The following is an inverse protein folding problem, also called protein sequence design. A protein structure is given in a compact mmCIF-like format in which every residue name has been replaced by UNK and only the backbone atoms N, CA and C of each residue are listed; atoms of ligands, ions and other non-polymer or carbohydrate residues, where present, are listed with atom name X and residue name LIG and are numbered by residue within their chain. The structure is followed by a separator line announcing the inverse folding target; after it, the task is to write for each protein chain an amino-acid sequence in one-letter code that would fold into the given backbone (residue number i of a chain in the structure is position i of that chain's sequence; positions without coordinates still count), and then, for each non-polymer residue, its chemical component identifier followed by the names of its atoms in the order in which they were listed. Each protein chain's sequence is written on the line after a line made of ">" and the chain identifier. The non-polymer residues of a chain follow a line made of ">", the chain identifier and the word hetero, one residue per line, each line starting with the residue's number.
data_IF_092843568752
#
_entry.id   IF_092843568752
#
_cell.length_a   1.000
_cell.length_b   1.000
_cell.length_c   1.000
_cell.angle_alpha   90.00
_cell.angle_beta   90.00
_cell.angle_gamma   90.00
#
_symmetry.space_group_name_H-M   'P 1'
#
loop_
_entity.id
_entity.type
_entity.pdbx_description
1 polymer ?
#
# COMPACT_ATOMS: atom_id res chain seq x y z
N UNK A 1 1.10 2.17 25.51
CA UNK A 1 1.17 1.73 26.34
C UNK A 1 1.73 0.62 27.63
N UNK A 2 1.29 0.41 28.91
CA UNK A 2 1.80 -0.12 30.21
C UNK A 2 1.57 -1.56 30.25
N UNK A 3 2.55 -2.30 30.82
CA UNK A 3 2.33 -3.77 31.06
C UNK A 3 1.34 -3.45 32.43
N UNK A 4 0.70 -4.71 32.64
CA UNK A 4 -0.11 -4.79 33.72
C UNK A 4 0.42 -6.07 34.82
N UNK A 5 1.33 -5.15 35.77
CA UNK A 5 2.56 -5.36 36.32
C UNK A 5 3.97 -5.80 36.23
N UNK A 6 4.51 -5.65 36.51
CA UNK A 6 6.22 -6.22 36.39
C UNK A 6 6.23 -5.85 34.74
N UNK A 7 7.56 -5.23 34.10
CA UNK A 7 8.00 -5.29 32.90
C UNK A 7 8.77 -6.43 32.84
N UNK A 8 8.05 -7.50 31.80
CA UNK A 8 8.74 -8.65 31.93
C UNK A 8 10.52 -8.91 31.08
N UNK A 9 10.80 -9.82 32.13
CA UNK A 9 12.62 -10.11 31.87
C UNK A 9 12.76 -10.73 30.71
N UNK A 10 12.19 -10.87 29.89
CA UNK A 10 12.78 -11.16 28.64
C UNK A 10 11.57 -10.70 27.35
N UNK A 11 12.17 -10.46 25.95
CA UNK A 11 11.40 -9.85 24.92
C UNK A 11 10.34 -11.06 24.45
N UNK A 12 9.59 -10.40 23.64
CA UNK A 12 8.07 -10.80 23.50
C UNK A 12 7.77 -10.38 21.85
N UNK A 13 7.32 -11.43 21.47
CA UNK A 13 6.56 -11.37 20.47
C UNK A 13 5.24 -11.15 20.19
N UNK A 14 4.03 -11.27 18.96
CA UNK A 14 2.95 -10.74 19.04
C UNK A 14 2.58 -11.80 19.40
N UNK A 15 2.74 -12.95 19.34
CA UNK A 15 2.31 -14.08 19.93
C UNK A 15 1.83 -14.36 21.89
N UNK A 16 2.65 -13.21 22.10
CA UNK A 16 2.82 -13.35 23.34
C UNK A 16 2.32 -12.91 24.80
N UNK A 17 1.45 -12.08 23.84
CA UNK A 17 0.89 -10.33 24.43
C UNK A 17 -0.75 -10.75 24.16
N UNK A 18 -1.59 -10.33 24.95
CA UNK A 18 -2.99 -9.59 24.60
C UNK A 18 -3.33 -8.51 25.04
N UNK A 19 -4.46 -7.99 24.86
CA UNK A 19 -4.52 -6.35 24.89
C UNK A 19 -5.88 -6.78 26.06
N UNK A 20 -5.51 -5.80 27.37
CA UNK A 20 -6.61 -6.12 28.27
C UNK A 20 -7.64 -4.62 28.33
N UNK A 21 -8.98 -5.23 28.08
CA UNK A 21 -10.09 -4.55 27.23
C UNK A 21 -10.19 -3.10 28.98
N UNK A 22 -10.27 -2.12 28.45
CA UNK A 22 -10.32 -1.36 29.41
C UNK A 22 -11.58 -0.47 28.89
N UNK A 23 -12.05 0.74 30.20
CA UNK A 23 -13.69 1.16 29.66
C UNK A 23 -13.06 2.38 28.77
N UNK A 24 -13.87 2.13 27.60
CA UNK A 24 -14.70 2.67 26.64
C UNK A 24 -15.90 3.37 26.39
N UNK A 25 -15.59 4.85 26.07
CA UNK A 25 -16.94 5.76 25.99
C UNK A 25 -17.11 5.58 24.19
N UNK A 26 -16.67 5.16 23.49
CA UNK A 26 -16.59 4.69 22.57
C UNK A 26 -18.10 4.43 21.46
N UNK A 27 -19.15 4.97 20.78
CA UNK A 27 -20.09 4.53 20.70
C UNK A 27 -20.13 4.04 19.55
N UNK A 28 -19.63 4.01 18.63
CA UNK A 28 -19.09 3.06 17.14
C UNK A 28 -17.64 3.34 16.97
N UNK A 29 -17.79 2.35 15.68
CA UNK A 29 -16.28 1.71 15.77
C UNK A 29 -15.96 2.81 14.24
N UNK A 30 -16.85 3.53 14.08
CA UNK A 30 -16.58 4.11 12.58
C UNK A 30 -15.99 6.01 13.26
N UNK A 31 -16.30 6.28 14.54
CA UNK A 31 -15.44 7.39 15.52
C UNK A 31 -14.72 7.44 15.29
N UNK A 32 -13.62 6.22 15.40
CA UNK A 32 -11.91 6.44 16.01
C UNK A 32 -10.83 6.19 14.67
N UNK A 33 -10.79 7.33 14.36
CA UNK A 33 -9.24 7.99 13.72
C UNK A 33 -8.43 6.85 13.49
N UNK A 34 -8.06 6.04 12.41
CA UNK A 34 -6.67 5.38 12.63
C UNK A 34 -5.46 5.92 11.38
N UNK A 35 -5.96 6.99 11.62
CA UNK A 35 -4.53 8.19 10.56
C UNK A 35 -3.09 8.10 11.96
N UNK A 36 -2.12 7.67 11.26
CA UNK A 36 -0.80 7.78 11.37
C UNK A 36 -0.20 8.49 12.20
N UNK A 37 -0.30 9.63 11.62
CA UNK A 37 0.01 10.86 11.87
C UNK A 37 1.26 10.94 12.00
N UNK A 38 2.09 10.21 11.24
CA UNK A 38 3.79 10.02 11.08
C UNK A 38 4.48 11.28 10.01
N UNK A 39 3.36 12.03 9.36
CA UNK A 39 4.30 13.00 8.33
C UNK A 39 3.49 12.06 6.88
N UNK A 40 3.27 11.12 7.32
CA UNK A 40 2.13 10.36 5.73
C UNK A 40 0.81 10.70 5.82
N UNK A 41 0.71 11.03 4.57
CA UNK A 41 -0.63 11.26 3.87
C UNK A 41 -1.53 10.36 4.27
N UNK A 42 -1.29 8.91 4.86
CA UNK A 42 -2.24 7.96 4.90
C UNK A 42 -3.35 8.11 6.06
N UNK A 43 -4.39 7.64 5.85
CA UNK A 43 -5.66 7.47 6.73
C UNK A 43 -5.87 6.45 7.67
N UNK A 44 -4.78 5.45 7.33
CA UNK A 44 -5.01 3.78 7.56
C UNK A 44 -3.56 3.25 8.13
N UNK A 45 -3.24 2.47 9.26
CA UNK A 45 -1.86 2.55 9.88
C UNK A 45 -1.19 1.37 9.25
N UNK A 46 -1.22 1.26 7.60
CA UNK A 46 -1.14 -0.16 6.59
C UNK A 46 -0.44 0.43 5.36
N UNK A 47 0.79 -0.33 5.69
CA UNK A 47 2.10 -0.08 4.79
C UNK A 47 1.97 -1.09 3.96
N UNK A 48 2.33 -1.24 2.37
CA UNK A 48 2.35 -2.87 1.93
C UNK A 48 3.97 -2.77 1.77
N UNK A 49 4.62 -3.97 1.90
CA UNK A 49 6.46 -4.16 1.97
C UNK A 49 7.11 -4.07 0.27
N UNK A 50 8.07 -2.83 0.43
CA UNK A 50 8.80 -2.97 -0.85
C UNK A 50 9.05 -3.78 -1.29
N UNK A 51 8.77 -5.30 -1.77
CA UNK A 51 9.04 -6.27 -2.63
C UNK A 51 8.42 -6.20 -3.82
N UNK A 52 9.57 -7.03 -4.86
CA UNK A 52 8.65 -7.33 -6.40
C UNK A 52 7.87 -7.88 -6.09
N UNK A 53 7.67 -9.04 -5.31
CA UNK A 53 6.10 -9.87 -5.29
C UNK A 53 4.91 -9.34 -4.79
N UNK A 54 5.15 -8.04 -3.90
CA UNK A 54 4.40 -7.46 -3.17
C UNK A 54 3.97 -6.30 -3.64
N UNK A 55 4.64 -5.48 -3.88
CA UNK A 55 4.11 -3.53 -4.23
C UNK A 55 4.54 -3.51 -5.59
N UNK A 56 3.59 -3.68 -6.97
CA UNK A 56 3.54 -2.98 -7.90
C UNK A 56 2.86 -1.27 -8.03
N UNK A 57 2.52 -0.72 -8.74
CA UNK A 57 1.92 0.45 -9.43
C UNK A 57 0.43 0.17 -8.70
N UNK A 58 -0.15 -1.09 -9.14
CA UNK A 58 -1.72 -1.00 -8.97
C UNK A 58 -2.00 -1.41 -7.27
N UNK A 59 -1.20 -2.21 -6.90
CA UNK A 59 -1.35 -2.20 -5.68
C UNK A 59 -0.93 -0.90 -5.14
N UNK A 60 0.06 -0.03 -5.11
CA UNK A 60 0.13 0.97 -4.36
C UNK A 60 -0.89 2.00 -4.62
N UNK A 61 -1.67 2.05 -5.63
CA UNK A 61 -2.64 2.83 -6.13
C UNK A 61 -3.93 2.42 -5.72
N UNK A 62 -4.48 1.29 -5.41
CA UNK A 62 -5.35 0.53 -4.68
C UNK A 62 -5.45 0.69 -3.09
N UNK A 63 -4.20 0.53 -2.45
CA UNK A 63 -3.94 0.97 -1.43
C UNK A 63 -4.06 2.01 -0.60
N UNK A 64 -3.35 2.85 -1.42
CA UNK A 64 -3.94 4.54 -1.16
C UNK A 64 -5.38 4.74 -1.57
N UNK A 65 -6.02 4.12 -2.50
CA UNK A 65 -7.67 4.74 -2.38
C UNK A 65 -8.25 4.34 -0.98
N UNK A 66 -7.73 2.99 -0.56
CA UNK A 66 -7.98 2.91 0.89
C UNK A 66 -7.64 3.18 2.07
N UNK A 67 -6.70 4.41 1.65
CA UNK A 67 -5.85 5.22 3.15
C UNK A 67 -4.80 4.68 3.37
N UNK A 68 -4.05 3.38 2.88
CA UNK A 68 -2.96 3.37 3.33
C UNK A 68 -1.52 3.37 2.72
N UNK A 69 -0.66 2.94 2.51
CA UNK A 69 0.15 3.39 1.55
C UNK A 69 1.19 2.25 0.97
N UNK A 70 1.73 1.89 -0.10
CA UNK A 70 2.62 0.82 -1.23
C UNK A 70 3.73 2.13 -1.02
N UNK A 71 4.97 1.06 -0.98
CA UNK A 71 5.88 1.01 -1.43
C UNK A 71 6.74 0.82 -2.31
N UNK A 72 7.26 1.02 -3.28
CA UNK A 72 7.57 0.65 -4.66
C UNK A 72 8.77 0.19 -4.37
N UNK A 73 9.55 -1.22 -4.80
CA UNK A 73 10.82 -1.32 -4.43
C UNK A 73 12.01 -1.09 -5.07
N UNK A 74 13.27 -0.89 -4.27
CA UNK A 74 14.73 -0.10 -4.94
C UNK A 74 15.00 -0.91 -5.81
N UNK A 75 14.82 -2.49 -6.29
CA UNK A 75 15.42 -3.63 -7.40
C UNK A 75 15.05 -2.82 -8.64
N UNK A 76 13.66 -1.60 -8.88
CA UNK A 76 13.61 -1.78 -10.43
C UNK A 76 14.52 -0.54 -10.96
N UNK A 77 14.81 -0.63 -12.32
CA UNK A 77 15.56 0.44 -12.91
C UNK A 77 14.90 1.79 -12.64
N UNK A 78 15.33 2.46 -12.41
CA UNK A 78 14.84 3.72 -12.16
C UNK A 78 14.04 4.96 -12.63
N UNK A 79 14.10 4.82 -14.26
CA UNK A 79 13.28 5.31 -15.38
C UNK A 79 11.70 4.33 -15.10
N UNK A 80 11.28 2.60 -14.67
CA UNK A 80 10.88 1.65 -14.20
C UNK A 80 10.30 2.34 -13.40
N UNK A 81 11.15 2.86 -11.97
CA UNK A 81 10.10 3.45 -10.74
C UNK A 81 9.81 4.65 -11.04
N UNK A 82 10.46 5.56 -11.82
CA UNK A 82 9.68 6.70 -11.96
C UNK A 82 8.75 6.76 -12.76
N UNK A 83 8.52 5.98 -13.98
CA UNK A 83 7.04 5.70 -14.57
C UNK A 83 6.04 4.78 -13.81
N UNK A 84 6.24 4.31 -12.90
CA UNK A 84 5.50 3.75 -12.09
C UNK A 84 4.50 4.31 -10.71
N UNK A 85 5.77 5.80 -10.35
CA UNK A 85 5.26 6.84 -9.64
C UNK A 85 4.21 7.62 -10.21
N UNK A 86 4.51 7.63 -11.36
CA UNK A 86 3.82 8.71 -12.24
C UNK A 86 2.08 8.29 -12.54
N UNK A 87 2.86 6.91 -12.86
CA UNK A 87 1.02 6.14 -13.58
C UNK A 87 0.34 6.15 -11.90
N UNK A 88 0.54 6.08 -10.81
CA UNK A 88 0.04 6.01 -9.64
C UNK A 88 -0.72 7.61 -9.39
N UNK A 89 0.06 8.58 -9.42
CA UNK A 89 -0.36 9.89 -9.49
C UNK A 89 -1.01 10.34 -10.55
N UNK A 90 -1.05 9.50 -11.51
CA UNK A 90 -2.49 9.93 -12.49
C UNK A 90 -3.73 8.86 -12.49
N UNK A 91 -3.51 8.38 -11.68
CA UNK A 91 -4.91 7.68 -10.88
C UNK A 91 -5.72 8.22 -10.31
N UNK A 92 -7.03 8.18 -10.99
CA UNK A 92 -8.22 8.69 -9.85
C UNK A 92 -8.34 8.32 -8.58
N UNK A 93 -8.21 9.28 -7.55
CA UNK A 93 -8.36 8.41 -6.15
C UNK A 93 -10.39 8.37 -6.16
N UNK A 94 -10.85 8.85 -6.97
CA UNK A 94 -12.44 7.89 -7.20
C UNK A 94 -12.63 7.17 -7.17
N UNK A 95 -11.93 6.17 -8.08
CA UNK A 95 -12.16 5.25 -8.94
C UNK A 95 -11.41 4.06 -8.90
N UNK A 96 -11.84 3.30 -9.45
CA UNK A 96 -10.90 1.67 -9.34
C UNK A 96 -10.07 1.32 -10.62
N UNK A 97 -9.08 1.50 -10.97
CA UNK A 97 -7.76 1.40 -12.41
C UNK A 97 -8.50 0.10 -12.82
N UNK A 98 -9.01 0.16 -13.98
CA UNK A 98 -9.11 -0.95 -14.83
C UNK A 98 -8.42 -1.79 -15.35
N UNK A 99 -8.54 -3.23 -15.09
CA UNK A 99 -7.60 -4.35 -15.92
C UNK A 99 -8.25 -4.39 -17.10
N UNK A 100 -7.64 -3.85 -18.44
CA UNK A 100 -7.71 -4.02 -19.95
C UNK A 100 -6.86 -5.44 -20.50
N UNK A 101 -7.53 -5.75 -21.58
CA UNK A 101 -6.98 -6.81 -22.03
C UNK A 101 -8.00 -6.79 -23.66
N UNK A 102 -6.68 -6.99 -24.34
CA UNK A 102 -7.06 -6.74 -25.90
C UNK A 102 -7.99 -8.03 -26.40
N UNK A 103 -8.83 -7.98 -27.33
CA UNK A 103 -9.72 -8.80 -27.74
C UNK A 103 -9.55 -10.41 -27.96
N UNK A 104 -8.24 -10.77 -28.18
CA UNK A 104 -7.71 -11.56 -29.23
C UNK A 104 -7.14 -12.33 -27.61
N UNK A 105 -6.61 -11.25 -26.69
CA UNK A 105 -6.55 -12.21 -25.31
C UNK A 105 -7.93 -13.92 -24.95
N UNK A 106 -6.93 -14.81 -24.47
CA UNK A 106 -7.71 -15.82 -24.40
C UNK A 106 -8.37 -15.87 -22.74
N UNK A 107 -9.33 -16.56 -22.01
CA UNK A 107 -9.78 -16.80 -21.04
C UNK A 107 -8.49 -17.03 -19.57
N UNK A 108 -7.67 -18.08 -20.35
CA UNK A 108 -6.47 -18.62 -19.52
C UNK A 108 -5.49 -17.31 -19.57
N UNK A 109 -5.54 -16.67 -20.57
CA UNK A 109 -4.53 -15.46 -20.48
C UNK A 109 -4.96 -14.42 -19.31
N UNK A 110 -6.31 -14.00 -19.31
CA UNK A 110 -7.41 -13.24 -18.53
C UNK A 110 -7.23 -13.78 -16.72
N UNK A 111 -7.43 -15.06 -16.64
CA UNK A 111 -7.15 -15.61 -15.45
C UNK A 111 -6.28 -16.16 -14.80
N UNK A 112 -4.82 -15.58 -15.36
CA UNK A 112 -3.81 -15.18 -14.97
C UNK A 112 -3.32 -14.16 -14.01
N UNK A 113 -4.06 -13.02 -14.54
CA UNK A 113 -4.50 -11.81 -13.76
C UNK A 113 -5.35 -11.48 -12.79
N UNK A 114 -6.74 -12.39 -13.17
CA UNK A 114 -7.68 -12.25 -12.58
C UNK A 114 -8.40 -14.09 -12.36
N UNK A 115 -8.65 -13.44 -10.95
CA UNK A 115 -8.97 -15.42 -10.61
C UNK A 115 -10.48 -15.30 -10.88
N UNK A 116 -11.12 -16.03 -10.44
CA UNK A 116 -13.05 -15.93 -10.93
C UNK A 116 -13.69 -15.65 -9.72
N UNK A 117 -13.47 -14.15 -9.06
CA UNK A 117 -14.21 -13.37 -8.12
C UNK A 117 -15.04 -12.18 -8.71
N UNK A 118 -16.12 -12.28 -7.30
CA UNK A 118 -17.07 -11.53 -7.69
C UNK A 118 -16.31 -10.02 -7.46
N UNK A 119 -17.14 -8.76 -8.40
CA UNK A 119 -16.32 -7.19 -8.00
C UNK A 119 -15.72 -6.59 -9.06
N UNK A 120 -14.95 -7.68 -9.72
CA UNK A 120 -14.22 -7.58 -10.59
C UNK A 120 -14.59 -7.95 -12.42
N UNK A 121 -14.05 -7.25 -13.23
CA UNK A 121 -13.86 -7.63 -14.40
C UNK A 121 -12.43 -7.33 -15.76
N UNK A 122 -12.53 -7.72 -16.31
CA UNK A 122 -11.59 -7.18 -17.82
C UNK A 122 -12.58 -6.08 -18.22
N UNK A 123 -12.38 -5.07 -18.62
CA UNK A 123 -12.41 -4.16 -19.97
C UNK A 123 -12.02 -4.91 -21.17
N UNK A 124 -12.48 -4.80 -22.18
CA UNK A 124 -12.09 -5.86 -23.47
C UNK A 124 -11.98 -4.79 -24.44
N UNK A 125 -10.97 -4.09 -24.87
CA UNK A 125 -10.38 -3.14 -25.73
C UNK A 125 -8.96 -3.27 -25.91
N UNK A 126 -8.14 -2.83 -27.11
CA UNK A 126 -6.87 -2.42 -27.26
C UNK A 126 -6.22 -1.77 -26.37
N UNK A 127 -5.35 -1.63 -25.77
CA UNK A 127 -4.57 -1.05 -24.51
C UNK A 127 -3.83 0.54 -24.86
N UNK A 128 -4.68 1.43 -24.50
CA UNK A 128 -3.53 2.42 -24.77
C UNK A 128 -3.99 3.30 -23.75
N UNK A 129 -2.94 4.40 -23.94
CA UNK A 129 -2.32 5.52 -22.96
C UNK A 129 -4.06 6.14 -22.34
N UNK A 130 -4.95 6.20 -23.38
CA UNK A 130 -6.18 6.80 -23.25
C UNK A 130 -7.09 5.95 -24.01
N UNK A 131 -7.92 5.00 -23.14
CA UNK A 131 -9.05 4.88 -23.77
C UNK A 131 -10.22 5.31 -23.44
N UNK A 132 -11.00 5.22 -24.73
CA UNK A 132 -12.19 6.12 -25.11
C UNK A 132 -13.41 4.89 -24.86
N UNK A 133 -14.44 5.04 -24.36
CA UNK A 133 -15.63 4.43 -24.26
C UNK A 133 -15.88 3.42 -25.36
N UNK A 134 -16.11 3.97 -27.14
CA UNK A 134 -16.34 3.99 -27.87
C UNK A 134 -15.63 2.65 -28.63
N UNK A 135 -14.22 2.42 -27.77
CA UNK A 135 -13.41 1.67 -28.06
C UNK A 135 -13.23 0.02 -27.67
N UNK A 136 -14.43 0.27 -26.17
CA UNK A 136 -14.75 -0.80 -25.38
C UNK A 136 -15.62 -1.47 -26.09
N UNK A 137 -15.36 -2.77 -26.60
CA UNK A 137 -16.01 -4.34 -26.68
C UNK A 137 -16.98 -4.62 -25.49
N UNK A 138 -16.56 -4.12 -24.80
CA UNK A 138 -17.32 -4.64 -22.90
C UNK A 138 -16.75 -5.33 -22.05
N UNK A 139 -17.64 -5.92 -21.33
CA UNK A 139 -17.11 -6.12 -19.81
C UNK A 139 -16.73 -7.39 -19.52
N UNK A 140 -16.17 -8.77 -19.45
CA UNK A 140 -16.49 -9.91 -18.89
C UNK A 140 -15.94 -9.96 -17.54
N UNK A 141 -16.92 -10.53 -16.99
CA UNK A 141 -16.90 -10.54 -15.40
C UNK A 141 -15.71 -11.76 -14.91
N UNK A 142 -15.33 -11.45 -13.86
CA UNK A 142 -14.29 -12.45 -13.65
C UNK A 142 -15.02 -13.83 -13.37
N UNK A 143 -16.03 -13.81 -12.74
CA UNK A 143 -17.00 -15.08 -12.36
C UNK A 143 -17.21 -15.32 -13.71
N UNK A 144 -17.20 -14.64 -15.06
CA UNK A 144 -17.70 -15.58 -16.30
C UNK A 144 -16.19 -16.05 -17.09
N UNK A 145 -15.08 -15.66 -16.42
CA UNK A 145 -13.95 -16.33 -17.20
C UNK A 145 -13.73 -17.52 -15.89
N UNK A 146 -14.28 -17.95 -14.85
CA UNK A 146 -14.51 -18.87 -14.18
C UNK A 146 -15.16 -20.27 -15.00
N UNK A 147 -15.92 -20.18 -15.54
CA UNK A 147 -16.92 -20.98 -16.55
C UNK A 147 -16.75 -21.41 -17.57
N UNK A 148 -16.04 -20.17 -18.23
CA UNK A 148 -16.07 -20.54 -19.83
C UNK A 148 -15.01 -21.02 -20.25
N UNK A 149 -14.34 -21.50 -21.52
CA UNK A 149 -13.46 -22.03 -22.10
C UNK A 149 -12.41 -21.59 -21.64
N UNK A 150 -11.27 -22.07 -21.48
CA UNK A 150 -9.73 -21.50 -21.38
C UNK A 150 -9.38 -20.75 -22.93
N UNK A 151 -9.97 -21.64 -23.76
CA UNK A 151 -9.05 -20.63 -25.06
C UNK A 151 -10.33 -20.04 -25.65
N UNK A 152 -11.38 -19.69 -25.21
CA UNK A 152 -12.05 -18.66 -25.71
C UNK A 152 -11.36 -17.43 -25.90
N UNK A 153 -11.89 -16.43 -26.57
CA UNK A 153 -11.49 -15.14 -26.75
C UNK A 153 -12.16 -14.24 -25.97
N UNK A 154 -11.19 -13.42 -25.22
CA UNK A 154 -12.26 -12.02 -24.45
C UNK A 154 -13.10 -11.57 -25.68
N UNK A 155 -13.06 -10.81 -26.68
CA UNK A 155 -14.04 -10.64 -27.61
C UNK A 155 -15.18 -11.11 -27.95
N UNK A 156 -15.21 -12.80 -27.67
CA UNK A 156 -16.09 -13.96 -28.08
C UNK A 156 -17.15 -13.15 -26.51
N UNK A 157 -16.38 -13.15 -25.75
CA UNK A 157 -17.32 -12.89 -24.19
C UNK A 157 -18.22 -12.04 -24.13
N UNK A 158 -17.33 -10.84 -24.33
CA UNK A 158 -18.00 -9.29 -24.36
C UNK A 158 -18.97 -9.32 -25.57
N UNK A 159 -19.98 -8.44 -24.14
CA UNK A 159 -21.48 -9.12 -25.05
C UNK A 159 -21.80 -7.12 -25.26
N UNK A 160 -21.86 -6.87 -26.29
CA UNK A 160 -22.62 -5.25 -26.27
C UNK A 160 -21.67 -4.22 -25.50
N UNK A 161 -22.49 -3.20 -25.81
CA UNK A 161 -21.72 -1.89 -25.40
C UNK A 161 -21.46 -1.90 -23.59
N UNK A 162 -20.42 -1.35 -23.35
CA UNK A 162 -20.14 -1.63 -21.20
C UNK A 162 -21.28 -0.88 -21.19
N UNK A 163 -21.29 -1.69 -20.01
CA UNK A 163 -22.24 -0.10 -18.81
C UNK A 163 -21.34 0.91 -18.15
N UNK A 164 -21.60 1.49 -18.20
CA UNK A 164 -20.67 2.93 -18.02
C UNK A 164 -21.61 4.10 -17.33
N UNK A 165 -20.73 4.75 -16.25
CA UNK A 165 -21.62 6.20 -15.63
C UNK A 165 -20.67 6.99 -15.85
N UNK A 166 -21.09 8.20 -16.11
CA UNK A 166 -20.46 9.51 -16.04
C UNK A 166 -19.77 9.56 -14.79
N UNK A 167 -18.78 10.32 -14.75
CA UNK A 167 -18.34 10.50 -13.25
C UNK A 167 -18.77 11.61 -12.64
N UNK A 168 -19.15 12.75 -13.57
CA UNK A 168 -19.75 14.16 -12.89
C UNK A 168 -21.48 13.63 -12.72
N UNK A 169 -21.84 13.25 -12.99
CA UNK A 169 -23.30 12.15 -12.33
C UNK A 169 -23.20 11.86 -11.17
N UNK A 170 -22.31 11.21 -10.80
CA UNK A 170 -21.82 10.50 -9.31
C UNK A 170 -21.15 11.67 -8.43
N UNK A 171 -22.96 12.22 -7.63
CA UNK A 171 -22.11 13.16 -6.32
C UNK A 171 -21.64 12.53 -5.18
N UNK A 172 -21.61 11.24 -4.88
CA UNK A 172 -21.29 10.94 -3.57
C UNK A 172 -21.35 9.08 -3.44
N UNK A 173 -20.15 8.59 -2.83
CA UNK A 173 -19.98 6.97 -2.94
C UNK A 173 -21.42 6.62 -2.49
N UNK A 174 -22.04 7.20 -1.83
CA UNK A 174 -23.56 6.91 -1.57
C UNK A 174 -24.20 6.42 -3.19
N UNK A 175 -24.09 7.51 -3.96
CA UNK A 175 -25.03 7.60 -4.96
C UNK A 175 -24.54 6.67 -6.12
N UNK A 176 -23.16 6.70 -5.75
CA UNK A 176 -22.10 5.59 -6.96
C UNK A 176 -22.71 4.22 -6.69
N UNK A 177 -22.79 4.06 -5.15
CA UNK A 177 -23.89 2.61 -5.02
C UNK A 177 -25.09 2.63 -5.47
N UNK A 178 -25.85 3.09 -5.00
CA UNK A 178 -27.55 3.21 -5.67
C UNK A 178 -27.72 3.03 -7.60
N UNK A 179 -26.79 3.84 -7.96
CA UNK A 179 -26.77 3.60 -9.44
C UNK A 179 -26.40 2.10 -9.85
N UNK A 180 -24.89 1.63 -9.16
CA UNK A 180 -24.44 0.37 -9.87
C UNK A 180 -25.90 -0.73 -9.15
N UNK A 181 -26.64 -0.91 -7.99
CA UNK A 181 -27.46 -1.41 -7.68
C UNK A 181 -28.86 -1.28 -8.63
N UNK A 182 -29.11 0.20 -9.05
CA UNK A 182 -30.46 0.16 -9.76
C UNK A 182 -29.66 -0.49 -11.55
N UNK A 183 -28.84 -0.53 -11.41
CA UNK A 183 -28.45 -0.92 -12.87
C UNK A 183 -28.65 -2.67 -13.36
N UNK A 184 -28.46 -2.96 -11.80
CA UNK A 184 -28.07 -5.04 -11.83
C UNK A 184 -26.90 -4.97 -12.38
N UNK A 185 -25.79 -4.29 -12.34
CA UNK A 185 -24.86 -4.14 -13.11
C UNK A 185 -23.67 -4.93 -11.51
N UNK A 186 -22.52 -5.54 -11.88
CA UNK A 186 -21.59 -5.64 -11.24
C UNK A 186 -20.36 -4.84 -11.00
N UNK A 187 -20.43 -4.32 -12.30
CA UNK A 187 -19.12 -3.51 -12.18
C UNK A 187 -19.67 -2.94 -13.74
N UNK A 188 -19.33 -1.39 -13.59
CA UNK A 188 -19.34 -0.68 -14.73
C UNK A 188 -18.05 0.26 -15.35
N UNK A 189 -17.91 0.81 -16.58
CA UNK A 189 -16.51 1.67 -16.97
C UNK A 189 -17.21 2.79 -16.48
N UNK A 190 -16.18 4.33 -15.45
CA UNK A 190 -16.76 5.34 -15.08
C UNK A 190 -16.24 6.51 -16.30
N UNK A 191 -16.84 6.92 -16.72
CA UNK A 191 -16.50 7.90 -18.09
C UNK A 191 -16.29 9.02 -17.58
N UNK A 192 -15.01 10.04 -18.06
CA UNK A 192 -15.22 11.42 -18.62
C UNK A 192 -15.04 11.92 -19.62
N UNK A 193 -16.02 12.73 -20.28
CA UNK A 193 -16.05 13.30 -21.83
C UNK A 193 -15.43 11.95 -21.90
N UNK A 194 -15.77 10.77 -22.44
CA UNK A 194 -16.15 9.77 -23.59
C UNK A 194 -14.85 8.70 -23.19
N UNK A 195 -14.01 9.31 -22.76
CA UNK A 195 -12.36 8.36 -21.94
C UNK A 195 -13.06 7.99 -20.66
N UNK A 196 -13.00 6.78 -20.82
CA UNK A 196 -12.97 5.78 -19.41
C UNK A 196 -11.63 6.28 -18.58
N UNK A 197 -12.26 6.62 -17.43
CA UNK A 197 -10.87 7.27 -15.98
C UNK A 197 -11.30 6.23 -15.14
N UNK A 198 -12.28 4.95 -14.78
CA UNK A 198 -11.92 3.87 -14.22
C UNK A 198 -13.08 3.00 -14.04
N UNK A 199 -13.33 1.98 -13.07
CA UNK A 199 -14.01 1.03 -12.92
C UNK A 199 -14.60 1.30 -11.74
N UNK A 200 -16.07 1.07 -11.63
CA UNK A 200 -17.13 1.01 -10.04
C UNK A 200 -17.51 -0.54 -9.90
N UNK A 201 -17.46 -1.09 -8.97
CA UNK A 201 -18.00 -2.01 -8.72
C UNK A 201 -18.99 -1.76 -7.25
N UNK A 202 -20.21 -2.46 -6.97
CA UNK A 202 -20.74 -2.22 -6.14
C UNK A 202 -20.45 -2.59 -5.14
N UNK A 203 -19.31 -3.39 -4.96
CA UNK A 203 -18.37 -3.59 -3.64
C UNK A 203 -17.37 -2.67 -3.37
N UNK A 204 -16.83 -2.01 -4.16
CA UNK A 204 -16.18 -0.62 -4.33
C UNK A 204 -16.82 0.89 -3.74
N UNK A 205 -17.70 0.72 -4.70
CA UNK A 205 -18.88 1.85 -3.93
C UNK A 205 -19.13 1.59 -2.23
N UNK A 206 -19.53 0.55 -2.05
CA UNK A 206 -19.15 0.67 -0.56
C UNK A 206 -18.53 0.60 0.13
N UNK A 207 -17.37 0.08 -0.34
CA UNK A 207 -16.07 0.48 0.46
C UNK A 207 -15.52 2.00 0.57
N UNK A 208 -15.84 2.62 -0.87
CA UNK A 208 -15.72 3.90 -0.69
C UNK A 208 -16.37 5.65 0.29
N UNK A 209 -17.61 4.26 1.54
CA UNK A 209 -18.51 5.08 2.45
C UNK A 209 -17.58 4.56 3.37
N UNK A 210 -16.69 4.16 3.74
CA UNK A 210 -15.99 3.37 4.73
C UNK A 210 -14.22 3.99 4.75
N UNK A 211 -13.62 3.90 3.77
CA UNK A 211 -12.14 4.61 3.79
C UNK A 211 -12.17 5.74 3.09
N UNK A 212 -11.24 7.04 3.41
CA UNK A 212 -10.61 7.75 3.16
C UNK A 212 -9.33 7.76 2.45
N UNK A 213 -9.70 7.78 1.00
CA UNK A 213 -8.31 7.89 -0.24
C UNK A 213 -6.81 8.84 0.94
N UNK A 214 -5.86 8.35 0.72
CA UNK A 214 -4.90 8.61 1.31
C UNK A 214 -4.49 9.61 -0.24
N UNK A 215 -4.55 10.77 -0.13
CA UNK A 215 -4.06 11.58 -1.40
C UNK A 215 -3.10 12.83 -0.66
N UNK A 216 -2.04 13.45 -1.49
CA UNK A 216 -1.20 14.40 -1.48
C UNK A 216 -2.11 15.67 -1.16
N UNK A 217 -1.27 16.97 -1.21
CA UNK A 217 -1.95 18.45 -1.68
C UNK A 217 -2.43 18.87 -2.38
N UNK A 218 -2.11 17.98 -3.73
CA UNK A 218 -3.15 18.16 -4.68
C UNK A 218 -4.12 17.00 -5.13
N UNK A 219 -4.53 16.46 -4.40
CA UNK A 219 -5.67 15.12 -4.32
C UNK A 219 -5.63 14.32 -5.10
N UNK A 220 -3.49 13.72 -5.46
CA UNK A 220 -3.50 12.25 -6.02
C UNK A 220 -2.93 11.34 -5.34
N UNK A 221 -3.29 10.43 -5.48
CA UNK A 221 -3.13 9.43 -4.80
C UNK A 221 -1.42 9.22 -4.36
N UNK A 222 -1.16 9.43 -2.73
CA UNK A 222 0.08 8.91 -2.32
C UNK A 222 0.71 7.67 -2.74
N UNK A 223 2.50 7.76 -2.86
CA UNK A 223 3.03 6.67 -3.02
C UNK A 223 4.31 6.48 -2.50
N UNK A 224 4.93 5.32 -1.95
CA UNK A 224 6.34 5.82 -1.25
C UNK A 224 7.38 5.05 -2.37
N UNK A 225 8.52 4.90 -2.35
CA UNK A 225 9.55 4.43 -2.77
C UNK A 225 10.68 4.17 -2.06
N UNK A 226 11.43 2.96 -2.34
CA UNK A 226 12.52 2.48 -1.43
C UNK A 226 13.81 3.16 -2.42
N UNK A 227 14.86 3.53 -1.27
CA UNK A 227 15.92 3.71 -1.86
C UNK A 227 17.05 3.08 -1.51
N UNK A 228 17.81 2.18 -2.31
CA UNK A 228 19.43 1.60 -1.69
C UNK A 228 20.45 2.75 -1.33
N UNK A 229 21.11 2.35 -0.29
CA UNK A 229 22.24 3.21 -0.01
C UNK A 229 23.52 2.94 -0.33
N UNK A 230 23.32 2.72 -1.51
CA UNK A 230 24.51 2.36 -2.70
C UNK A 230 24.41 3.41 -3.45
N UNK A 231 25.90 3.67 -4.75
CA UNK A 231 25.98 4.71 -5.64
C UNK A 231 25.49 5.96 -5.46
N UNK A 232 24.72 6.82 -6.44
CA UNK A 232 23.97 8.14 -6.11
C UNK A 232 22.79 7.87 -5.82
N UNK A 233 22.81 8.12 -4.00
CA UNK A 233 21.40 8.09 -3.64
C UNK A 233 20.99 9.31 -3.80
N UNK A 234 21.97 10.09 -3.86
CA UNK A 234 21.36 11.85 -3.79
C UNK A 234 20.65 11.95 -5.33
N UNK A 235 21.04 11.74 -6.37
CA UNK A 235 20.46 11.62 -8.16
C UNK A 235 19.09 10.99 -7.88
N UNK A 236 19.34 9.69 -6.87
CA UNK A 236 18.08 8.87 -7.08
C UNK A 236 16.95 9.57 -6.14
N UNK A 237 17.33 10.20 -5.08
CA UNK A 237 15.94 11.04 -4.33
C UNK A 237 15.58 11.96 -4.82
N UNK A 238 16.53 12.81 -5.24
CA UNK A 238 15.76 13.93 -6.16
C UNK A 238 14.85 13.44 -7.69
N UNK A 239 15.46 12.62 -8.10
CA UNK A 239 14.60 11.91 -9.66
C UNK A 239 13.06 11.59 -9.06
N UNK A 240 12.92 10.87 -7.67
CA UNK A 240 11.52 9.86 -7.59
C UNK A 240 10.71 11.66 -6.93
N UNK A 241 11.90 12.47 -6.25
CA UNK A 241 10.64 13.28 -5.68
C UNK A 241 10.07 14.44 -6.57
N UNK A 242 11.07 14.37 -8.04
CA UNK A 242 10.31 15.08 -9.26
C UNK A 242 9.33 14.19 -9.83
N UNK A 243 9.67 13.04 -9.66
CA UNK A 243 8.12 12.22 -10.03
C UNK A 243 6.98 12.15 -9.34
N UNK A 244 7.09 12.43 -8.14
CA UNK A 244 5.84 12.96 -7.23
C UNK A 244 5.99 11.85 -5.90
N UNK A 245 6.83 10.90 -5.84
CA UNK A 245 6.89 10.46 -4.51
C UNK A 245 6.62 10.98 -3.55
N UNK A 246 5.84 10.82 -2.57
CA UNK A 246 5.51 11.35 -1.34
C UNK A 246 6.40 10.68 0.06
N UNK A 247 6.86 9.63 -0.15
CA UNK A 247 8.05 9.05 1.28
C UNK A 247 8.66 8.62 0.50
N UNK A 248 10.16 8.95 1.02
CA UNK A 248 11.35 7.92 0.63
C UNK A 248 11.67 6.83 1.70
N UNK A 249 11.83 5.53 1.39
CA UNK A 249 12.24 4.71 2.45
C UNK A 249 14.04 3.92 1.87
N UNK A 250 14.96 5.05 2.88
CA UNK A 250 16.25 4.27 2.61
C UNK A 250 16.42 2.72 3.54
N UNK A 251 16.22 1.55 3.00
CA UNK A 251 16.12 0.41 3.71
C UNK A 251 17.55 -0.35 3.15
N UNK A 252 17.55 -1.42 4.38
CA UNK A 252 18.61 -2.39 3.75
C UNK A 252 18.92 -3.12 5.16
N UNK A 253 19.28 -4.46 5.23
CA UNK A 253 18.81 -5.27 6.39
C UNK A 253 19.57 -5.30 7.22
N UNK A 254 20.34 -4.36 7.67
CA UNK A 254 20.92 -3.90 8.97
C UNK A 254 21.04 -2.15 8.62
N UNK A 255 19.81 -1.43 9.31
CA UNK A 255 20.06 -0.16 9.21
C UNK A 255 21.21 0.69 10.38
N UNK A 256 21.89 -0.24 11.41
CA UNK A 256 22.76 1.16 12.03
C UNK A 256 23.90 0.95 11.67
N UNK A 257 24.07 0.92 10.52
CA UNK A 257 25.83 0.93 9.93
C UNK A 257 25.91 2.67 9.33
N UNK A 258 27.69 2.59 8.98
CA UNK A 258 27.78 3.76 8.75
C UNK A 258 27.33 4.16 7.24
N UNK A 259 27.19 3.34 6.49
CA UNK A 259 26.80 2.99 5.21
C UNK A 259 25.06 3.86 4.72
N UNK A 260 24.45 3.64 5.97
CA UNK A 260 23.08 4.18 5.84
C UNK A 260 22.87 5.46 6.73
N UNK A 261 23.80 5.46 7.60
CA UNK A 261 24.26 6.98 8.15
C UNK A 261 24.78 8.07 7.53
N UNK A 262 25.61 7.97 6.42
CA UNK A 262 26.10 8.38 5.42
C UNK A 262 25.18 8.83 4.10
N UNK A 263 24.07 7.59 3.98
CA UNK A 263 23.34 8.10 3.02
C UNK A 263 22.35 8.53 3.32
N UNK A 264 21.65 8.44 4.41
CA UNK A 264 20.29 9.29 5.02
C UNK A 264 21.09 10.89 5.25
N UNK A 265 22.14 10.75 5.97
CA UNK A 265 22.37 12.98 6.38
C UNK A 265 22.59 13.58 4.81
N UNK A 266 22.96 12.55 3.34
CA UNK A 266 23.30 12.96 2.37
C UNK A 266 21.65 13.46 1.53
N UNK A 267 20.78 12.64 1.82
CA UNK A 267 19.48 12.95 1.25
C UNK A 267 18.54 13.23 2.41
N UNK A 268 18.75 14.04 3.79
CA UNK A 268 18.16 14.76 4.68
C UNK A 268 18.88 16.38 4.32
N UNK A 269 20.06 16.52 3.68
CA UNK A 269 20.96 17.96 3.21
C UNK A 269 20.12 18.27 1.95
N UNK A 270 19.12 17.35 1.44
CA UNK A 270 18.85 17.96 0.15
C UNK A 270 17.82 18.86 0.76
N UNK A 271 16.75 18.38 1.83
CA UNK A 271 15.91 19.20 2.07
C UNK A 271 14.58 19.15 1.17
N UNK A 272 14.37 17.58 0.78
CA UNK A 272 12.97 17.76 -0.19
C UNK A 272 11.60 17.65 0.23
N UNK A 273 11.52 17.99 0.76
CA UNK A 273 10.05 18.26 1.59
C UNK A 273 9.47 16.64 1.75
N UNK A 274 9.98 15.78 1.58
CA UNK A 274 9.18 14.79 2.15
C UNK A 274 9.65 13.89 3.08
N UNK A 275 9.20 12.83 4.06
CA UNK A 275 9.06 12.19 5.06
C UNK A 275 10.39 11.26 4.59
N UNK A 276 11.82 11.17 5.61
CA UNK A 276 12.44 10.17 5.16
C UNK A 276 12.48 8.97 6.54
N UNK A 277 12.06 7.85 5.96
CA UNK A 277 11.79 6.51 6.41
C UNK A 277 13.27 5.67 6.44
N UNK A 278 13.57 5.69 7.20
CA UNK A 278 14.86 4.42 7.53
C UNK A 278 15.08 3.10 8.49
N UNK A 279 15.54 2.01 7.74
CA UNK A 279 15.86 0.92 8.56
C UNK A 279 16.36 -0.16 7.89
N UNK A 280 17.00 -1.25 8.25
CA UNK A 280 15.83 -1.74 9.39
C UNK A 280 16.86 -1.70 10.99
N UNK A 281 16.21 -1.59 12.28
CA UNK A 281 16.68 -1.39 13.15
C UNK A 281 15.75 -1.63 14.36
N UNK A 282 16.35 -2.31 15.40
CA UNK A 282 16.12 -3.10 16.75
C UNK A 282 16.05 -2.59 18.42
N UNK A 283 16.92 -1.44 18.25
CA UNK A 283 17.65 -1.05 19.36
C UNK A 283 17.13 0.52 19.57
N UNK A 284 17.52 0.99 21.06
CA UNK A 284 17.36 2.03 20.83
C UNK A 284 18.32 3.52 20.27
N UNK A 285 19.10 2.63 20.38
CA UNK A 285 21.06 3.53 19.89
C UNK A 285 20.65 3.82 18.03
N UNK A 286 20.16 2.22 17.76
CA UNK A 286 20.31 2.72 16.23
C UNK A 286 18.82 3.68 15.46
N UNK A 287 17.70 4.04 16.80
CA UNK A 287 16.70 4.60 16.63
C UNK A 287 17.37 5.93 16.36
N UNK A 288 18.22 6.21 17.81
CA UNK A 288 18.90 8.13 17.79
C UNK A 288 19.68 8.08 16.87
N UNK A 289 20.65 6.97 16.64
CA UNK A 289 21.14 7.54 15.70
C UNK A 289 21.19 8.01 14.16
N UNK A 290 19.93 6.93 13.80
CA UNK A 290 19.59 7.23 12.31
C UNK A 290 18.69 8.94 12.59
N UNK A 291 17.47 8.74 14.04
CA UNK A 291 17.04 10.48 13.74
C UNK A 291 17.83 11.70 13.44
N UNK A 292 19.11 11.41 14.49
CA UNK A 292 20.01 12.26 14.46
C UNK A 292 20.86 12.60 12.92
N UNK A 293 20.77 11.35 11.71
CA UNK A 293 21.18 11.35 10.80
C UNK A 293 20.08 11.68 9.49
N UNK A 294 18.54 12.09 10.16
CA UNK A 294 17.65 12.96 9.56
C UNK A 294 16.33 12.07 9.08
N UNK A 295 16.39 10.55 9.61
CA UNK A 295 14.85 9.86 9.36
C UNK A 295 13.83 10.90 10.38
N UNK A 296 12.67 10.82 9.34
CA UNK A 296 11.42 11.03 10.48
C UNK A 296 10.67 9.53 10.86
N UNK A 297 10.82 8.45 10.45
CA UNK A 297 10.15 7.59 10.65
C UNK A 297 11.18 6.49 10.71
N UNK A 298 11.01 5.56 11.63
CA UNK A 298 12.34 4.32 12.13
C UNK A 298 11.51 3.05 11.87
N UNK A 299 12.04 2.28 10.35
CA UNK A 299 11.04 0.78 10.44
C UNK A 299 12.55 0.05 10.91
N UNK A 300 11.39 -0.95 11.75
CA UNK A 300 12.05 -1.53 12.98
C UNK A 300 11.08 -2.97 12.61
N UNK A 301 12.36 -3.60 12.53
CA UNK A 301 12.11 -5.25 12.25
C UNK A 301 13.60 -6.08 11.77
N UNK A 302 14.00 -6.62 12.58
CA UNK A 302 14.99 -7.75 11.73
C UNK A 302 14.99 -9.13 12.58
N UNK A 303 14.61 -9.71 11.40
CA UNK A 303 14.41 -11.58 10.98
C UNK A 303 13.11 -11.60 11.33
N UNK A 304 11.89 -11.01 11.32
CA UNK A 304 10.45 -11.24 12.02
C UNK A 304 9.38 -11.47 10.72
N UNK A 305 10.09 -11.10 9.00
CA UNK A 305 9.54 -11.31 8.25
C UNK A 305 9.11 -13.01 8.11
N UNK A 306 8.26 -13.09 7.48
CA UNK A 306 7.72 -14.42 6.97
C UNK A 306 8.11 -15.44 6.10
N UNK A 307 8.92 -14.77 4.89
CA UNK A 307 10.29 -15.34 4.33
C UNK A 307 11.54 -14.93 4.81
N UNK A 308 11.48 -14.14 6.06
CA UNK A 308 13.57 -13.85 6.53
C UNK A 308 13.86 -14.69 7.25
N UNK A 309 15.04 -15.01 6.40
CA UNK A 309 16.23 -16.90 6.90
C UNK A 309 16.71 -16.03 7.94
N UNK A 310 16.78 -14.74 8.17
CA UNK A 310 18.31 -14.04 8.70
C UNK A 310 18.78 -14.69 9.99
N UNK A 311 17.72 -14.82 10.99
CA UNK A 311 17.31 -15.64 12.22
C UNK A 311 18.05 -16.74 12.04
N UNK A 312 17.70 -17.42 11.27
CA UNK A 312 17.74 -18.83 10.91
C UNK A 312 19.43 -18.74 10.25
N UNK A 313 19.87 -18.28 9.79
CA UNK A 313 20.97 -18.30 8.93
C UNK A 313 22.31 -17.24 9.58
N UNK A 314 21.94 -16.23 10.51
CA UNK A 314 23.06 -15.64 10.87
C UNK A 314 22.93 -15.39 12.59
N UNK A 315 21.69 -16.31 13.02
CA UNK A 315 21.19 -15.38 14.71
C UNK A 315 21.32 -14.14 15.38
N UNK A 316 21.08 -13.02 13.86
CA UNK A 316 20.63 -12.11 14.42
C UNK A 316 18.74 -11.46 14.23
N UNK A 317 18.95 -11.10 15.17
CA UNK A 317 17.08 -10.93 15.27
C UNK A 317 16.83 -10.37 16.43
N UNK A 318 15.83 -9.93 16.78
CA UNK A 318 14.89 -9.42 17.94
C UNK A 318 13.36 -9.78 17.83
N UNK A 319 12.74 -10.53 18.79
CA UNK A 319 11.66 -10.83 18.85
C UNK A 319 10.50 -9.34 18.68
N UNK A 320 9.70 -9.01 17.80
CA UNK A 320 9.34 -8.24 17.24
C UNK A 320 8.30 -6.83 17.90
N UNK A 321 7.61 -7.51 19.23
CA UNK A 321 6.61 -6.94 19.96
C UNK A 321 7.45 -5.77 21.07
N UNK A 322 8.79 -6.40 21.77
CA UNK A 322 9.73 -5.79 22.46
C UNK A 322 10.27 -5.13 21.63
N UNK A 323 10.93 -5.05 20.34
CA UNK A 323 11.56 -4.28 19.70
C UNK A 323 10.53 -3.37 19.65
N UNK A 324 9.68 -3.33 18.84
CA UNK A 324 8.73 -2.23 18.40
C UNK A 324 8.33 -1.32 19.67
N UNK A 325 8.46 -2.02 20.63
CA UNK A 325 7.99 -1.57 21.79
C UNK A 325 9.11 -0.17 22.01
N UNK A 326 10.21 -0.26 22.14
CA UNK A 326 11.07 0.33 22.74
C UNK A 326 11.64 1.04 21.93
N UNK A 327 11.85 0.64 20.81
CA UNK A 327 12.01 1.78 19.82
C UNK A 327 11.23 3.11 19.47
N UNK A 328 9.70 2.53 19.31
CA UNK A 328 8.90 3.63 20.05
C UNK A 328 9.03 4.63 20.88
N UNK A 329 9.40 3.94 21.83
CA UNK A 329 9.71 4.88 23.43
C UNK A 329 10.62 5.84 22.74
N UNK A 330 11.93 5.34 22.66
CA UNK A 330 13.07 6.49 22.21
C UNK A 330 13.04 7.36 20.77
N UNK A 331 12.15 6.76 19.66
CA UNK A 331 11.33 7.75 18.70
C UNK A 331 10.75 8.70 18.68
N UNK A 332 9.41 8.54 19.72
CA UNK A 332 9.24 9.29 20.32
C UNK A 332 9.71 10.62 21.20
N UNK A 333 10.51 10.20 22.20
CA UNK A 333 11.90 11.05 22.52
C UNK A 333 12.46 12.05 21.80
N UNK A 334 12.94 11.83 20.54
CA UNK A 334 13.70 11.87 19.56
C UNK A 334 12.78 13.00 18.68
N UNK A 335 11.45 13.09 18.34
CA UNK A 335 10.67 13.32 17.63
C UNK A 335 10.48 12.84 16.34
N UNK A 336 10.08 11.80 16.37
CA UNK A 336 10.40 10.84 15.09
C UNK A 336 9.01 9.45 15.27
N UNK A 337 9.19 8.78 14.64
CA UNK A 337 7.99 7.52 14.46
C UNK A 337 8.43 6.05 14.06
N UNK A 338 7.47 5.27 14.29
CA UNK A 338 8.03 3.83 14.11
C UNK A 338 7.44 3.26 13.06
N UNK A 339 7.44 2.40 11.98
CA UNK A 339 6.65 1.35 11.26
C UNK A 339 7.46 0.25 11.99
N UNK A 340 5.92 -0.92 12.66
CA UNK A 340 6.33 -2.13 12.36
C UNK A 340 6.72 -2.78 11.39
N UNK A 341 7.78 -3.62 10.87
CA UNK A 341 8.01 -4.18 9.67
C UNK A 341 8.46 -5.65 9.90
N UNK A 342 7.07 -6.12 9.35
CA UNK A 342 7.28 -7.85 9.26
C UNK A 342 6.10 -8.48 10.83
N UNK A 343 6.43 -10.18 10.72
CA UNK A 343 6.35 -10.38 11.97
C UNK A 343 4.61 -10.69 12.07
N UNK A 344 3.59 -10.03 11.10
CA UNK A 344 2.30 -9.88 11.42
C UNK A 344 1.91 -10.89 10.57
N UNK A 345 0.98 -11.95 11.33
CA UNK A 345 0.08 -13.07 10.50
C UNK A 345 -1.47 -12.93 10.69
N UNK A 346 -2.25 -12.56 11.91
CA UNK A 346 -3.23 -12.28 11.99
C UNK A 346 -3.58 -10.34 12.29
N UNK A 347 -4.72 -10.18 11.89
CA UNK A 347 -5.23 -8.78 11.98
C UNK A 347 -5.47 -8.33 13.73
N UNK A 348 -5.40 -8.86 14.67
CA UNK A 348 -4.71 -8.58 16.21
C UNK A 348 -3.17 -8.12 16.08
N UNK A 349 -2.54 -8.71 15.38
CA UNK A 349 -0.84 -8.41 15.60
C UNK A 349 -0.51 -6.70 15.07
N UNK A 350 -1.43 -6.39 14.05
CA UNK A 350 -1.45 -5.28 13.66
C UNK A 350 -1.27 -4.10 15.08
N UNK A 351 -2.64 -4.36 15.29
CA UNK A 351 -3.76 -3.76 16.87
C UNK A 351 -2.64 -4.14 18.10
N UNK A 352 -1.66 -5.13 17.92
CA UNK A 352 -0.87 -5.09 18.93
C UNK A 352 0.89 -4.12 19.07
N UNK A 353 0.86 -4.37 17.58
CA UNK A 353 2.54 -3.28 17.31
C UNK A 353 1.98 -1.64 17.23
N UNK A 354 0.40 -1.32 16.81
CA UNK A 354 -0.12 0.13 17.36
C UNK A 354 0.32 0.13 18.31
N UNK A 355 -0.47 -0.54 19.61
CA UNK A 355 -0.45 -0.83 20.52
C UNK A 355 0.76 -0.49 21.95
N UNK A 356 2.04 -1.42 21.02
CA UNK A 356 3.48 -1.11 21.31
C UNK A 356 4.22 0.52 20.61
N UNK A 357 3.10 0.67 20.64
CA UNK A 357 3.24 2.40 19.91
C UNK A 357 4.16 2.56 18.64
N UNK A 358 3.83 1.72 17.57
CA UNK A 358 3.99 1.88 15.97
C UNK A 358 3.04 2.53 15.23
N UNK A 359 3.33 4.07 14.57
CA UNK A 359 2.19 4.92 13.75
C UNK A 359 1.79 4.03 12.61
N UNK A 360 2.64 3.14 12.24
CA UNK A 360 1.88 2.41 11.03
C UNK A 360 2.46 0.77 10.78
N UNK A 361 2.01 -0.17 10.28
CA UNK A 361 2.46 -1.68 10.64
C UNK A 361 3.00 -1.84 8.83
N UNK A 362 4.19 -2.25 8.01
CA UNK A 362 4.89 -2.69 6.76
C UNK A 362 4.32 -4.19 7.23
N UNK A 363 3.85 -4.38 6.30
CA UNK A 363 3.60 -6.30 5.54
C UNK A 363 3.40 -6.41 4.47
N UNK A 364 4.20 -7.79 4.10
CA UNK A 364 4.56 -8.04 2.99
C UNK A 364 3.25 -9.11 2.62
N UNK A 365 3.46 -10.50 3.44
CA UNK A 365 2.53 -11.37 3.36
C UNK A 365 1.07 -11.28 3.03
N UNK A 366 0.40 -10.75 3.54
CA UNK A 366 -1.58 -10.61 3.31
C UNK A 366 -1.57 -9.73 2.05
N UNK A 367 -0.22 -9.00 1.45
CA UNK A 367 -0.60 -8.30 -0.16
C UNK A 367 -0.33 -9.11 -0.94
N UNK A 368 0.74 -10.18 -1.18
CA UNK A 368 1.13 -11.50 -1.75
C UNK A 368 0.65 -11.82 -2.32
N UNK A 369 -0.18 -11.93 -3.64
CA UNK A 369 -1.22 -12.92 -4.20
C UNK A 369 -2.40 -12.34 -4.16
N UNK A 370 -2.61 -11.09 -3.49
CA UNK A 370 -3.25 -10.06 -4.05
C UNK A 370 -3.78 -10.02 -6.10
N UNK A 371 -4.79 -9.57 -5.85
CA UNK A 371 -4.92 -9.39 -7.78
C UNK A 371 -4.19 -7.99 -8.00
N UNK A 372 -3.67 -7.55 -7.26
CA UNK A 372 -2.78 -6.00 -7.29
C UNK A 372 -1.81 -6.17 -7.02
N UNK A 373 -0.70 -7.10 -6.68
CA UNK A 373 0.29 -7.15 -6.30
C UNK A 373 1.22 -8.25 -7.52
#
# INVERSE_FOLDING_TARGET
>A
MEFYGDAPAFDLTYSDVFLVPRRSGVGSRLEVDLSPRDGTAATVPLVSANMNSVTGARLAATLARRGGLGVLPQDLPLQELDAAIRWVKDQPAAWDTPLVLPPDATVADATTLLPPTEGYGVIVAQPADRLMIEDVQGIVTAVRLGSALPDARLGDLARGRPASVDADDIESARHAFDVIVAADAEIVCVVHHGQVVGTLSRRSALRATLYRPAVDRDGRLIVAAAVGINGDVAGKARALVAAGVDVLVLDTAHGHQEGMLAALRTVSALDLGVPLVAGNVVTSAGVDDLVAAGANIIKVGVGPGAMCTTRMMTAVGRPQFSAVHETALAARTAGAHVWADGGVRYPRDVALALAAGAASVMIGSWFAGTIEA
#
